data_IF_886090333845
#
_entry.id   IF_886090333845
#
_cell.length_a   1.000
_cell.length_b   1.000
_cell.length_c   1.000
_cell.angle_alpha   90.00
_cell.angle_beta   90.00
_cell.angle_gamma   90.00
#
_symmetry.space_group_name_H-M   'P 1'
#
loop_
_entity.id
_entity.type
_entity.pdbx_description
1 polymer ?
#
# COMPACT_ATOMS: atom_id res chain seq x y z
N UNK A 1 24.18 4.37 11.52
CA UNK A 1 25.02 3.65 12.28
C UNK A 1 26.30 5.01 12.03
N UNK A 2 27.69 4.65 12.51
CA UNK A 2 28.95 5.92 12.06
C UNK A 2 29.09 5.45 11.29
N UNK A 3 29.40 4.17 10.79
CA UNK A 3 29.92 4.21 9.17
C UNK A 3 29.16 4.52 7.94
N UNK A 4 28.01 4.74 8.05
CA UNK A 4 26.70 5.48 7.22
C UNK A 4 28.01 6.89 6.92
N UNK A 5 28.11 7.33 7.84
CA UNK A 5 28.49 9.08 7.84
C UNK A 5 29.87 9.04 7.37
N UNK A 6 30.60 8.14 6.80
CA UNK A 6 31.51 8.51 5.57
C UNK A 6 30.83 8.06 4.30
N UNK A 7 29.55 7.85 4.38
CA UNK A 7 29.54 7.42 2.51
C UNK A 7 28.74 9.27 2.74
N UNK A 8 28.02 9.69 4.05
CA UNK A 8 27.62 11.17 3.70
C UNK A 8 28.54 12.09 2.90
N UNK A 9 29.69 11.84 3.74
CA UNK A 9 30.94 13.08 3.48
C UNK A 9 31.85 12.67 2.11
N UNK A 10 31.70 11.57 1.61
CA UNK A 10 32.09 10.70 -0.02
C UNK A 10 31.07 11.53 -1.01
N UNK A 11 29.89 11.67 -0.53
CA UNK A 11 28.75 12.07 -1.18
C UNK A 11 28.59 13.46 -1.53
N UNK A 12 28.92 13.91 -0.28
CA UNK A 12 29.37 16.10 -0.40
C UNK A 12 30.65 16.14 -0.97
N UNK A 13 31.25 15.33 -1.05
CA UNK A 13 32.86 15.66 -1.99
C UNK A 13 32.61 15.27 -3.39
N UNK A 14 31.75 14.91 -3.56
CA UNK A 14 31.61 14.46 -5.11
C UNK A 14 32.37 13.07 -5.32
N UNK A 15 32.76 12.37 -4.53
CA UNK A 15 33.70 10.93 -4.78
C UNK A 15 32.73 9.95 -5.14
N UNK A 16 31.53 9.89 -4.64
CA UNK A 16 30.50 8.75 -4.63
C UNK A 16 29.08 9.79 -5.56
N UNK A 17 28.61 9.29 -6.62
CA UNK A 17 27.38 9.62 -7.13
C UNK A 17 26.13 8.97 -6.44
N UNK A 18 25.01 9.60 -5.69
CA UNK A 18 24.17 9.17 -5.26
C UNK A 18 22.98 8.49 -6.16
N UNK A 19 22.46 7.87 -5.88
CA UNK A 19 21.25 7.05 -6.89
C UNK A 19 20.17 5.98 -5.76
N UNK A 20 19.99 6.82 -5.19
CA UNK A 20 19.29 6.64 -4.32
C UNK A 20 17.50 7.37 -3.82
N UNK A 21 16.52 6.81 -3.80
CA UNK A 21 15.61 7.50 -3.38
C UNK A 21 14.56 7.35 -1.87
N UNK A 22 14.20 8.16 -1.15
CA UNK A 22 13.36 7.93 -0.18
C UNK A 22 12.70 7.02 -0.11
N UNK A 23 12.56 6.27 0.76
CA UNK A 23 11.61 5.24 1.11
C UNK A 23 9.97 5.33 2.06
N UNK A 24 10.15 6.62 2.22
CA UNK A 24 9.13 7.19 2.94
C UNK A 24 8.64 8.88 2.35
N UNK A 25 7.88 9.09 2.65
CA UNK A 25 7.12 10.79 2.35
C UNK A 25 7.37 11.39 3.19
N UNK A 26 8.06 12.67 3.36
CA UNK A 26 8.66 13.62 4.26
C UNK A 26 7.62 14.50 4.42
N UNK A 27 6.76 14.82 5.57
CA UNK A 27 5.84 15.72 5.77
C UNK A 27 6.76 17.29 6.64
N UNK A 28 6.14 18.12 5.60
CA UNK A 28 6.41 19.36 6.25
C UNK A 28 6.13 19.35 8.01
N UNK A 29 5.13 18.91 8.74
CA UNK A 29 4.30 18.81 9.77
C UNK A 29 4.44 16.96 10.11
N UNK A 30 4.78 16.75 11.27
CA UNK A 30 4.59 15.20 11.35
C UNK A 30 3.25 15.54 12.22
N UNK A 31 2.26 16.18 12.40
CA UNK A 31 0.72 16.78 12.17
C UNK A 31 -0.07 16.38 10.96
N UNK A 32 0.83 16.78 10.01
CA UNK A 32 0.07 15.87 8.94
C UNK A 32 -0.02 14.70 7.93
N UNK A 33 0.29 14.15 9.06
CA UNK A 33 0.21 12.55 8.62
C UNK A 33 -0.73 12.07 9.24
N UNK A 34 -2.35 11.56 8.47
CA UNK A 34 -3.01 10.61 9.32
C UNK A 34 -2.66 9.57 10.57
N UNK A 35 -1.55 9.18 10.79
CA UNK A 35 -0.96 8.06 11.55
C UNK A 35 -0.69 8.88 12.75
N UNK A 36 -0.44 9.94 13.04
CA UNK A 36 0.26 10.90 13.89
C UNK A 36 -0.82 11.04 15.25
N UNK A 37 -1.89 10.62 14.87
CA UNK A 37 -3.02 10.52 16.33
C UNK A 37 -2.94 9.61 16.94
N UNK A 38 -2.82 8.37 15.48
CA UNK A 38 -2.82 6.81 16.14
C UNK A 38 -1.63 6.47 16.74
N UNK A 39 -0.43 7.06 16.77
CA UNK A 39 0.81 6.78 17.47
C UNK A 39 0.91 7.00 18.89
N UNK A 40 1.25 6.23 19.88
CA UNK A 40 1.42 6.32 21.24
C UNK A 40 0.46 5.24 21.96
N UNK A 41 0.72 5.88 23.45
CA UNK A 41 0.07 5.01 24.34
C UNK A 41 -1.08 5.58 24.34
N UNK A 42 -2.34 4.91 23.41
CA UNK A 42 -3.61 5.50 23.93
C UNK A 42 -4.36 4.08 25.30
N UNK A 43 -5.00 4.92 26.21
CA UNK A 43 -5.00 3.91 26.97
C UNK A 43 -6.94 4.32 26.97
N UNK A 44 -7.25 2.57 27.13
CA UNK A 44 -8.69 2.69 27.32
C UNK A 44 -9.02 3.19 28.56
N UNK A 45 -10.67 4.05 27.67
CA UNK A 45 -11.21 4.73 28.90
C UNK A 45 -11.64 4.06 30.31
N UNK A 46 -11.76 3.08 29.88
CA UNK A 46 -12.01 1.94 31.48
C UNK A 46 -10.83 0.71 31.68
N UNK A 47 -9.82 1.44 31.38
CA UNK A 47 -8.53 0.74 31.91
C UNK A 47 -8.27 -0.04 33.10
N UNK A 48 -9.21 0.86 34.01
CA UNK A 48 -9.24 0.31 35.63
C UNK A 48 -9.76 -1.15 35.83
N UNK A 49 -10.84 -1.20 34.63
CA UNK A 49 -11.47 -2.22 35.00
C UNK A 49 -11.12 -3.50 34.48
N UNK A 50 -10.21 -3.60 33.07
CA UNK A 50 -9.25 -4.50 32.56
C UNK A 50 -8.39 -4.95 33.73
N UNK A 51 -9.05 -6.38 33.33
CA UNK A 51 -8.27 -7.38 33.97
C UNK A 51 -7.01 -8.13 33.50
N UNK A 52 -6.12 -8.43 34.65
CA UNK A 52 -4.81 -8.24 33.27
C UNK A 52 -4.59 -9.91 32.52
N UNK A 53 -4.55 -9.63 32.03
CA UNK A 53 -4.13 -10.61 30.46
C UNK A 53 -2.51 -11.45 30.68
N UNK A 54 -1.66 -10.06 30.74
CA UNK A 54 -0.64 -10.39 31.40
C UNK A 54 0.28 -9.27 31.66
N UNK A 55 0.29 -9.39 33.34
CA UNK A 55 0.59 -8.38 33.75
C UNK A 55 0.78 -7.00 34.14
N UNK A 56 -0.16 -6.91 33.68
CA UNK A 56 -1.02 -5.43 33.99
C UNK A 56 -0.53 -4.53 33.05
N UNK A 57 -0.01 -4.97 31.63
CA UNK A 57 0.37 -4.05 29.99
C UNK A 57 -0.86 -3.95 28.88
N UNK A 58 -1.64 -4.53 29.06
CA UNK A 58 -2.90 -4.74 28.19
C UNK A 58 -4.13 -3.47 28.39
N UNK A 59 -3.48 -2.19 28.82
CA UNK A 59 -4.39 -0.89 28.53
C UNK A 59 -4.41 -0.08 27.96
N UNK A 60 -3.62 -0.32 26.83
CA UNK A 60 -3.16 0.82 25.50
C UNK A 60 -4.23 -0.63 24.29
N UNK A 61 -3.98 0.59 23.14
CA UNK A 61 -4.65 0.42 21.87
C UNK A 61 -3.51 1.23 21.03
N UNK A 62 -3.53 0.70 19.71
CA UNK A 62 -3.84 1.48 18.41
C UNK A 62 -4.88 1.55 17.31
N UNK A 63 -5.07 1.94 16.66
CA UNK A 63 -6.41 2.20 15.95
C UNK A 63 -5.82 2.80 14.86
N UNK A 64 -5.55 1.85 13.95
CA UNK A 64 -5.02 2.18 12.14
C UNK A 64 -6.44 2.67 11.03
N UNK A 65 -7.18 4.01 11.79
CA UNK A 65 -7.99 4.68 11.54
C UNK A 65 -7.58 5.03 9.92
N UNK A 66 -6.48 5.46 9.81
CA UNK A 66 -5.96 5.32 8.48
C UNK A 66 -6.04 4.40 7.28
N UNK A 67 -6.73 3.61 7.94
CA UNK A 67 -6.40 2.30 7.15
C UNK A 67 -5.01 1.77 5.90
N UNK A 68 -5.41 1.96 4.39
CA UNK A 68 -4.67 2.36 3.75
C UNK A 68 -3.53 3.50 3.26
N UNK A 69 -4.48 4.73 4.14
CA UNK A 69 -4.06 6.00 3.75
C UNK A 69 -2.81 6.62 4.63
N UNK A 70 -1.32 6.12 4.35
CA UNK A 70 -0.46 6.05 4.97
C UNK A 70 0.50 6.83 3.83
N UNK A 71 1.53 7.48 4.45
CA UNK A 71 2.42 7.57 3.40
C UNK A 71 2.34 8.76 2.44
N UNK A 72 2.58 8.21 0.98
CA UNK A 72 2.29 8.58 -0.58
C UNK A 72 0.55 8.06 -0.61
N UNK A 73 0.23 6.90 -0.33
CA UNK A 73 -1.28 6.72 -0.61
C UNK A 73 -1.82 7.46 -0.11
N UNK A 74 -1.46 8.28 1.18
CA UNK A 74 -2.55 9.49 1.36
C UNK A 74 -2.40 10.92 0.77
N UNK A 75 -1.03 11.16 0.90
CA UNK A 75 -0.57 12.30 0.12
C UNK A 75 -1.24 12.62 -1.69
N UNK A 76 -0.68 11.54 -2.23
CA UNK A 76 -0.98 11.76 -4.28
C UNK A 76 -2.54 11.22 -3.97
N UNK A 77 -3.11 10.11 -3.48
CA UNK A 77 -4.74 10.34 -3.21
C UNK A 77 -5.28 11.45 -2.98
N UNK A 78 -4.57 11.93 -2.00
CA UNK A 78 -5.33 13.68 -1.82
C UNK A 78 -5.81 14.52 -2.72
N UNK A 79 -4.37 14.90 -3.21
CA UNK A 79 -3.68 15.77 -4.37
C UNK A 79 -4.50 15.22 -5.63
N UNK A 80 -4.50 13.69 -5.98
CA UNK A 80 -5.42 13.19 -7.48
C UNK A 80 -7.03 13.83 -6.81
N UNK A 81 -7.52 13.82 -5.99
CA UNK A 81 -8.78 13.90 -6.01
C UNK A 81 -9.15 14.99 -6.04
N UNK A 82 -8.44 16.09 -5.69
CA UNK A 82 -8.31 17.83 -5.49
C UNK A 82 -8.25 17.91 -6.92
N UNK A 83 -7.32 17.64 -7.47
CA UNK A 83 -7.09 17.70 -9.52
C UNK A 83 -8.53 17.65 -9.79
N UNK A 84 -8.95 15.66 -9.79
CA UNK A 84 -10.12 15.27 -10.50
C UNK A 84 -11.31 16.61 -10.30
N UNK A 85 -11.18 17.14 -9.28
CA UNK A 85 -12.53 17.93 -8.53
C UNK A 85 -13.42 17.03 -7.39
N UNK A 86 -13.21 15.46 -7.15
CA UNK A 86 -13.40 14.80 -6.54
C UNK A 86 -14.81 15.32 -5.35
N UNK A 87 -16.28 15.16 -5.27
CA UNK A 87 -16.56 15.64 -4.22
C UNK A 87 -16.03 15.51 -2.59
N UNK A 88 -16.82 16.10 -1.49
CA UNK A 88 -16.35 16.16 -0.31
C UNK A 88 -14.35 16.06 0.22
N UNK A 89 -13.61 16.54 -1.17
CA UNK A 89 -11.85 16.31 -0.86
C UNK A 89 -11.78 16.89 0.27
N UNK A 90 -12.37 18.56 0.66
CA UNK A 90 -12.00 19.73 0.99
C UNK A 90 -10.78 20.48 0.95
N UNK A 91 -10.47 21.04 1.63
CA UNK A 91 -8.90 21.64 1.28
C UNK A 91 -7.58 20.75 1.49
N UNK A 92 -7.22 20.61 0.72
CA UNK A 92 -5.95 20.12 0.63
C UNK A 92 -4.70 21.06 -0.75
N UNK A 93 -3.40 21.12 0.02
CA UNK A 93 -2.41 22.11 -0.92
C UNK A 93 -0.75 20.74 -0.65
N UNK A 94 -1.12 20.07 -1.62
CA UNK A 94 0.06 19.10 -1.32
C UNK A 94 1.25 19.55 -1.30
N UNK A 95 2.05 21.10 -1.33
CA UNK A 95 2.80 21.54 -1.28
C UNK A 95 3.00 22.26 0.32
N UNK A 96 1.54 22.28 0.62
CA UNK A 96 1.72 22.86 2.13
C UNK A 96 2.09 21.28 3.55
N UNK A 97 1.52 20.06 2.73
CA UNK A 97 1.69 18.63 3.53
C UNK A 97 2.96 17.96 3.20
N UNK A 98 3.59 18.06 2.18
CA UNK A 98 4.30 17.19 1.74
C UNK A 98 5.96 18.08 1.68
N UNK A 99 6.79 17.90 2.30
CA UNK A 99 8.15 18.37 1.80
C UNK A 99 9.21 17.27 0.88
N UNK A 100 9.07 16.15 0.88
CA UNK A 100 9.51 15.15 -0.40
C UNK A 100 8.74 14.38 -0.23
N UNK A 101 8.47 13.77 -1.47
CA UNK A 101 7.24 12.71 -1.72
C UNK A 101 8.46 11.58 -1.45
N UNK A 102 7.49 10.36 -1.69
CA UNK A 102 7.95 9.14 -1.65
C UNK A 102 9.28 8.74 -2.34
N UNK A 103 9.94 8.10 -2.71
CA UNK A 103 11.07 7.61 -4.22
C UNK A 103 11.82 9.22 -4.12
N UNK A 104 11.80 10.29 -3.83
CA UNK A 104 12.08 11.34 -4.33
C UNK A 104 13.72 11.19 -4.26
N UNK A 105 14.92 11.59 -4.97
CA UNK A 105 16.14 11.46 -4.88
C UNK A 105 16.70 12.31 -5.68
N UNK A 106 18.00 12.92 -5.24
CA UNK A 106 19.13 13.78 -5.73
C UNK A 106 20.37 12.53 -6.44
N UNK A 107 20.77 13.15 -7.18
CA UNK A 107 22.00 12.55 -8.54
C UNK A 107 22.91 13.68 -8.73
N UNK A 108 24.29 13.46 -8.75
CA UNK A 108 24.86 14.41 -9.81
C UNK A 108 25.27 14.12 -11.10
N UNK A 109 24.13 13.49 -11.95
CA UNK A 109 24.09 13.08 -12.96
C UNK A 109 22.47 13.11 -13.24
N UNK A 110 21.96 13.76 -14.62
CA UNK A 110 20.67 13.48 -15.88
C UNK A 110 20.33 12.35 -15.83
N UNK A 111 19.19 12.13 -15.74
CA UNK A 111 19.23 10.97 -17.00
C UNK A 111 17.91 11.32 -17.89
N UNK A 112 17.52 10.73 -19.13
CA UNK A 112 16.66 10.76 -20.45
C UNK A 112 16.09 9.93 -20.31
N UNK A 113 14.71 9.49 -20.22
CA UNK A 113 14.14 8.45 -20.47
C UNK A 113 13.10 8.23 -21.71
N UNK A 114 13.40 7.18 -22.35
CA UNK A 114 13.10 7.38 -23.97
C UNK A 114 11.92 5.79 -23.66
N UNK A 115 11.81 5.81 -25.13
CA UNK A 115 11.16 4.37 -25.64
C UNK A 115 10.57 3.25 -24.37
N UNK A 116 9.51 4.05 -24.06
CA UNK A 116 7.93 3.31 -22.64
C UNK A 116 7.71 2.37 -23.34
N UNK A 117 7.74 1.10 -23.24
CA UNK A 117 6.67 -0.05 -23.51
C UNK A 117 6.08 -0.89 -22.75
N UNK A 118 5.12 -1.04 -22.95
CA UNK A 118 4.40 -1.63 -22.09
C UNK A 118 3.56 -3.06 -22.77
N UNK A 119 3.88 -4.46 -22.26
CA UNK A 119 3.30 -5.45 -22.80
C UNK A 119 2.79 -6.52 -21.39
N UNK A 120 2.12 -7.54 -22.38
CA UNK A 120 1.50 -8.40 -21.16
C UNK A 120 1.35 -9.98 -21.92
N UNK A 121 1.58 -10.81 -21.28
CA UNK A 121 1.24 -12.48 -21.49
C UNK A 121 0.74 -13.02 -20.53
N UNK A 122 -0.39 -13.62 -21.14
CA UNK A 122 -0.79 -14.86 -20.24
C UNK A 122 -0.28 -16.23 -20.15
N UNK A 123 -0.23 -16.79 -19.31
CA UNK A 123 0.39 -18.28 -19.15
C UNK A 123 -0.27 -19.01 -17.88
N UNK A 124 -0.73 -19.89 -18.07
CA UNK A 124 -2.09 -20.70 -16.84
C UNK A 124 -2.87 -20.07 -16.30
N UNK A 125 -3.53 -19.40 -16.99
CA UNK A 125 -4.10 -17.94 -16.15
C UNK A 125 -3.44 -17.27 -15.31
N UNK A 126 -2.18 -17.09 -15.34
CA UNK A 126 -1.90 -15.85 -14.98
C UNK A 126 -1.29 -14.79 -16.10
N UNK A 127 -1.29 -13.79 -15.81
CA UNK A 127 -1.43 -12.78 -16.73
C UNK A 127 -0.36 -11.65 -15.90
N UNK A 128 0.79 -11.09 -16.78
CA UNK A 128 2.39 -10.58 -16.45
C UNK A 128 1.85 -9.44 -17.27
N UNK A 129 2.02 -8.38 -16.74
CA UNK A 129 2.85 -6.95 -17.34
C UNK A 129 4.07 -6.69 -17.43
N UNK A 130 4.98 -6.39 -18.42
CA UNK A 130 6.24 -6.33 -18.96
C UNK A 130 6.06 -5.03 -18.89
N UNK A 131 6.86 -3.58 -18.25
CA UNK A 131 7.38 -2.31 -18.40
C UNK A 131 8.57 -2.53 -18.87
N UNK A 132 9.25 -1.78 -19.83
CA UNK A 132 10.65 -1.30 -20.41
C UNK A 132 10.57 -0.09 -20.75
N UNK A 133 11.80 0.83 -20.04
CA UNK A 133 12.25 1.98 -20.43
C UNK A 133 13.59 2.04 -20.86
N UNK A 134 14.09 2.85 -21.76
CA UNK A 134 15.59 3.24 -21.88
C UNK A 134 16.16 4.78 -21.57
N UNK A 135 17.18 4.31 -20.54
CA UNK A 135 17.21 5.64 -19.49
C UNK A 135 19.03 5.93 -20.27
N UNK A 136 19.10 7.16 -20.60
CA UNK A 136 20.69 7.32 -20.89
C UNK A 136 20.82 8.61 -20.17
N UNK A 137 22.53 8.79 -19.84
CA UNK A 137 23.44 9.71 -18.84
C UNK A 137 23.02 10.53 -19.50
N UNK A 138 22.43 12.00 -19.82
CA UNK A 138 23.25 12.77 -20.43
C UNK A 138 24.13 13.67 -19.71
N UNK A 139 24.93 13.05 -18.03
CA UNK A 139 25.53 14.26 -18.03
C UNK A 139 27.32 13.96 -17.83
N UNK A 140 28.18 14.70 -17.59
CA UNK A 140 29.45 14.00 -17.74
C UNK A 140 29.94 13.13 -16.60
N UNK A 141 29.02 13.06 -15.70
CA UNK A 141 29.09 12.64 -14.49
C UNK A 141 28.70 11.16 -14.74
N UNK A 142 29.09 10.15 -14.22
CA UNK A 142 29.04 8.45 -14.44
C UNK A 142 27.56 8.75 -12.97
N UNK A 143 26.81 7.88 -13.41
CA UNK A 143 25.97 7.83 -12.25
C UNK A 143 25.23 6.51 -13.19
N UNK A 144 23.99 5.70 -11.71
CA UNK A 144 22.66 5.44 -11.74
C UNK A 144 21.76 5.50 -11.75
N UNK A 145 20.49 4.92 -12.27
CA UNK A 145 18.95 5.55 -11.98
C UNK A 145 18.59 4.75 -11.24
N UNK A 146 17.30 5.12 -10.85
CA UNK A 146 16.16 3.99 -10.36
C UNK A 146 14.81 4.81 -11.10
N UNK A 147 14.53 3.71 -11.79
CA UNK A 147 12.91 3.11 -12.43
C UNK A 147 12.50 2.88 -11.28
N UNK A 148 10.97 3.78 -11.17
CA UNK A 148 9.73 2.86 -10.13
C UNK A 148 8.86 3.03 -10.84
N UNK A 149 8.00 1.73 -11.01
CA UNK A 149 6.80 1.36 -11.36
C UNK A 149 5.74 1.62 -10.81
N UNK A 150 4.68 2.29 -11.18
CA UNK A 150 3.08 2.45 -10.19
C UNK A 150 2.44 2.07 -10.92
N UNK A 151 1.58 1.57 -10.15
CA UNK A 151 0.28 0.76 -10.94
C UNK A 151 -0.79 2.30 -10.32
N UNK A 152 -1.86 2.50 -10.69
CA UNK A 152 -3.21 3.26 -10.62
C UNK A 152 -4.11 2.22 -10.73
N UNK A 153 -4.98 1.75 -9.97
CA UNK A 153 -6.09 0.90 -10.35
C UNK A 153 -7.23 2.05 -10.28
N UNK A 154 -8.33 1.51 -11.13
CA UNK A 154 -9.86 2.57 -10.84
C UNK A 154 -10.39 2.70 -9.62
N UNK A 155 -10.74 3.26 -9.11
CA UNK A 155 -11.67 3.64 -8.16
C UNK A 155 -13.27 4.28 -8.63
N UNK A 156 -13.44 2.66 -8.55
CA UNK A 156 -15.12 2.90 -9.26
C UNK A 156 -16.70 2.82 -8.30
N UNK A 157 -17.75 3.03 -9.05
CA UNK A 157 -18.95 2.99 -8.35
C UNK A 157 -19.11 1.69 -7.01
N UNK A 158 -18.47 0.59 -7.61
CA UNK A 158 -18.56 -0.50 -6.80
C UNK A 158 -17.41 0.03 -5.81
N UNK A 159 -16.50 0.21 -5.50
CA UNK A 159 -15.83 0.45 -4.08
C UNK A 159 -16.38 1.47 -3.41
N UNK A 160 -16.73 2.96 -3.91
CA UNK A 160 -17.99 3.80 -3.22
C UNK A 160 -18.67 3.16 -2.47
N UNK A 161 -19.14 1.93 -3.07
CA UNK A 161 -20.48 1.68 -2.37
C UNK A 161 -20.17 0.70 -1.39
N UNK A 162 -19.16 -0.52 -1.28
CA UNK A 162 -18.41 -1.16 -0.60
C UNK A 162 -17.51 -0.88 0.30
N UNK A 163 -16.91 0.70 0.19
CA UNK A 163 -15.89 1.02 1.04
C UNK A 163 -14.91 -0.14 0.87
N UNK A 164 -14.34 0.07 -0.60
CA UNK A 164 -13.30 -0.65 -1.32
C UNK A 164 -12.02 0.49 -1.02
N UNK A 165 -11.44 0.69 -0.60
CA UNK A 165 -10.21 1.43 -0.43
C UNK A 165 -9.24 1.61 -1.61
N UNK A 166 -9.05 2.55 -2.48
CA UNK A 166 -7.61 2.59 -3.37
C UNK A 166 -7.18 3.81 -3.14
N UNK A 167 -5.43 3.73 -3.26
CA UNK A 167 -4.59 4.64 -3.43
C UNK A 167 -4.76 5.11 -5.08
N UNK A 168 -4.52 6.55 -5.20
CA UNK A 168 -4.22 6.96 -6.47
C UNK A 168 -3.22 6.35 -7.16
N UNK A 169 -1.94 5.93 -6.70
CA UNK A 169 -1.13 5.01 -7.20
C UNK A 169 -0.06 4.39 -6.12
N UNK A 170 0.30 3.28 -6.47
CA UNK A 170 0.99 2.07 -5.80
C UNK A 170 2.16 1.72 -6.57
N UNK A 171 3.50 1.70 -5.82
CA UNK A 171 4.44 1.32 -6.33
C UNK A 171 4.49 -0.11 -6.27
N UNK A 172 4.75 -0.88 -7.44
CA UNK A 172 4.71 -2.20 -8.11
C UNK A 172 6.01 -3.40 -8.36
N UNK A 173 6.75 -2.24 -8.56
CA UNK A 173 7.91 -2.70 -8.77
C UNK A 173 9.48 -1.39 -9.25
N UNK A 174 10.49 -1.79 -9.17
CA UNK A 174 11.18 -1.00 -9.25
C UNK A 174 12.50 -2.12 -9.88
N UNK A 175 13.87 -0.72 -11.20
CA UNK A 175 14.61 -1.23 -11.46
C UNK A 175 15.59 -0.14 -11.67
N UNK A 176 16.65 -0.98 -11.27
CA UNK A 176 18.13 0.05 -11.89
C UNK A 176 18.89 0.03 -12.50
N UNK A 177 19.63 1.15 -13.30
CA UNK A 177 20.45 0.83 -14.10
C UNK A 177 21.91 0.13 -13.91
N UNK A 178 23.11 -0.26 -14.92
CA UNK A 178 23.91 -0.55 -13.86
C UNK A 178 24.51 0.95 -14.38
N UNK A 179 26.00 1.15 -14.07
CA UNK A 179 26.55 2.69 -14.08
C UNK A 179 26.54 2.67 -15.63
N UNK A 180 26.40 4.65 -15.76
CA UNK A 180 26.08 4.91 -17.29
C UNK A 180 27.30 5.81 -17.40
N UNK A 181 27.75 6.19 -18.37
CA UNK A 181 29.11 6.87 -18.73
C UNK A 181 28.21 7.93 -19.25
N UNK A 182 28.75 9.22 -20.03
CA UNK A 182 27.84 9.99 -20.81
C UNK A 182 27.31 9.60 -22.24
N UNK A 183 26.17 9.94 -22.59
CA UNK A 183 25.90 9.05 -23.46
C UNK A 183 25.31 7.96 -23.75
N UNK A 184 26.40 6.86 -22.34
CA UNK A 184 25.65 5.53 -22.25
C UNK A 184 23.91 5.27 -21.59
N UNK A 185 23.80 4.31 -22.27
CA UNK A 185 22.26 3.69 -22.41
C UNK A 185 22.21 2.18 -21.96
N UNK A 186 20.59 2.49 -20.98
CA UNK A 186 20.54 0.81 -20.29
C UNK A 186 19.04 0.93 -20.80
N UNK A 187 18.83 -0.48 -20.78
CA UNK A 187 17.21 -0.45 -20.87
C UNK A 187 16.79 -1.25 -19.21
N UNK A 188 15.91 -0.77 -18.79
CA UNK A 188 15.14 -1.15 -17.60
C UNK A 188 13.69 -1.47 -17.72
N UNK A 189 13.79 -3.24 -17.28
CA UNK A 189 12.34 -4.36 -17.79
C UNK A 189 11.84 -4.25 -16.36
N UNK A 190 10.80 -3.95 -16.06
CA UNK A 190 10.17 -4.23 -15.03
C UNK A 190 8.98 -5.34 -15.28
N UNK A 191 8.56 -6.34 -14.20
CA UNK A 191 7.37 -7.12 -14.46
C UNK A 191 6.56 -7.50 -13.15
N UNK A 192 5.43 -7.09 -13.59
CA UNK A 192 3.93 -7.10 -12.29
C UNK A 192 3.36 -8.10 -12.89
N UNK A 193 2.65 -8.95 -11.90
CA UNK A 193 1.92 -10.18 -12.10
C UNK A 193 0.58 -9.07 -11.46
N UNK A 194 -0.40 -9.47 -12.56
CA UNK A 194 -1.73 -8.89 -12.60
C UNK A 194 -2.60 -9.23 -11.13
N UNK A 195 -2.14 -10.50 -10.32
CA UNK A 195 -3.12 -10.45 -8.69
C UNK A 195 -2.49 -9.00 -8.13
N UNK A 196 -1.35 -8.23 -8.06
CA UNK A 196 -1.19 -6.67 -7.62
C UNK A 196 -2.28 -6.01 -7.91
N UNK A 197 -3.32 -6.12 -8.87
CA UNK A 197 -4.22 -5.16 -9.81
C UNK A 197 -5.55 -5.32 -8.62
N UNK A 198 -5.95 -7.12 -7.97
CA UNK A 198 -6.76 -6.55 -6.95
C UNK A 198 -6.61 -6.21 -6.09
N UNK A 199 -7.72 -5.72 -5.23
CA UNK A 199 -8.01 -4.97 -3.93
C UNK A 199 -9.02 -5.58 -3.25
N UNK A 200 -8.77 -5.59 -1.80
CA UNK A 200 -9.06 -6.61 -0.95
C UNK A 200 -11.04 -6.20 -0.35
N UNK A 201 -11.53 -6.02 -1.22
CA UNK A 201 -13.15 -6.02 -0.13
C UNK A 201 -13.45 -6.61 1.29
N UNK A 202 -13.24 -5.91 1.86
CA UNK A 202 -13.59 -6.82 3.48
C UNK A 202 -14.88 -6.06 3.99
N UNK A 203 -16.10 -5.81 3.00
CA UNK A 203 -17.60 -5.21 3.76
C UNK A 203 -18.08 -6.18 2.98
N UNK A 204 -18.32 -6.88 1.52
CA UNK A 204 -19.20 -7.09 0.73
C UNK A 204 -18.53 -8.21 0.54
N UNK A 205 -18.08 -8.50 -0.32
CA UNK A 205 -17.51 -9.72 -1.12
C UNK A 205 -15.84 -11.00 -0.43
N UNK A 206 -15.58 -10.20 0.69
CA UNK A 206 -14.79 -10.54 1.95
C UNK A 206 -12.86 -11.36 1.29
N UNK A 207 -12.95 -10.94 0.24
CA UNK A 207 -12.07 -10.83 -0.93
C UNK A 207 -11.43 -10.14 -1.71
N UNK A 208 -10.20 -10.65 -2.60
CA UNK A 208 -9.95 -9.99 -3.16
C UNK A 208 -10.22 -9.99 -4.95
N UNK A 209 -11.15 -8.49 -4.91
CA UNK A 209 -11.48 -8.31 -6.44
C UNK A 209 -10.76 -7.44 -7.07
N UNK A 210 -11.23 -7.43 -8.54
CA UNK A 210 -10.76 -6.87 -9.78
C UNK A 210 -11.66 -6.74 -10.88
N UNK A 211 -10.86 -5.19 -11.34
CA UNK A 211 -12.12 -4.98 -12.59
C UNK A 211 -13.20 -3.98 -12.15
N UNK A 212 -13.81 -3.93 -13.26
CA UNK A 212 -14.96 -2.94 -13.11
C UNK A 212 -16.02 -3.12 -14.54
N UNK A 213 -17.25 -3.19 -14.02
CA UNK A 213 -18.48 -3.08 -15.08
C UNK A 213 -18.11 -2.60 -15.94
N UNK A 214 -17.80 -1.15 -15.68
CA UNK A 214 -17.80 0.20 -16.48
C UNK A 214 -16.64 0.09 -17.43
N UNK A 215 -16.51 0.10 -19.01
CA UNK A 215 -15.68 0.18 -19.72
C UNK A 215 -14.69 1.52 -19.56
N UNK A 216 -15.10 2.33 -18.71
CA UNK A 216 -14.46 3.57 -18.75
C UNK A 216 -13.72 3.60 -17.54
N UNK A 217 -13.68 2.37 -16.66
CA UNK A 217 -13.04 2.25 -15.27
C UNK A 217 -11.59 1.60 -16.18
N UNK A 218 -10.25 2.09 -16.14
CA UNK A 218 -8.84 1.58 -16.54
C UNK A 218 -8.18 1.79 -15.01
N UNK A 219 -7.11 0.43 -15.26
CA UNK A 219 -5.74 0.55 -14.72
C UNK A 219 -4.32 1.31 -15.54
N UNK A 220 -4.00 1.95 -15.02
CA UNK A 220 -2.63 2.37 -15.73
C UNK A 220 -1.00 2.35 -14.97
N UNK A 221 -0.59 1.45 -15.97
CA UNK A 221 1.44 1.65 -15.14
C UNK A 221 1.66 2.80 -15.88
N UNK A 222 2.84 3.28 -14.96
CA UNK A 222 3.52 4.47 -15.53
C UNK A 222 4.57 4.44 -14.77
N UNK A 223 6.26 4.75 -15.21
CA UNK A 223 7.33 4.86 -14.79
C UNK A 223 7.95 6.22 -14.28
N UNK A 224 8.01 6.27 -13.03
CA UNK A 224 8.27 7.63 -12.46
C UNK A 224 9.70 7.70 -11.65
N UNK A 225 10.52 8.66 -10.78
CA UNK A 225 11.40 8.97 -10.13
C UNK A 225 10.98 9.05 -8.71
N UNK A 226 9.54 9.51 -8.58
CA UNK A 226 9.03 9.27 -7.38
C UNK A 226 7.21 9.21 -7.61
N UNK A 227 6.56 9.13 -6.36
CA UNK A 227 5.55 8.65 -6.38
C UNK A 227 3.98 9.86 -7.02
N UNK A 228 5.20 11.05 -6.89
CA UNK A 228 4.18 12.36 -7.40
C UNK A 228 4.01 12.71 -8.44
N UNK A 229 5.68 12.86 -9.26
CA UNK A 229 5.54 12.78 -10.65
C UNK A 229 4.86 11.23 -11.59
N UNK A 230 4.71 10.36 -10.86
CA UNK A 230 3.48 9.08 -10.76
C UNK A 230 2.02 9.47 -11.03
N UNK A 231 1.15 10.53 -10.17
CA UNK A 231 0.23 10.63 -10.14
C UNK A 231 0.18 12.02 -11.51
N UNK A 232 1.02 12.61 -11.30
CA UNK A 232 1.00 13.30 -12.46
C UNK A 232 0.93 13.36 -13.71
N UNK A 233 2.01 12.36 -14.31
CA UNK A 233 2.20 11.12 -15.75
C UNK A 233 0.78 10.82 -16.18
N UNK A 234 -0.02 9.81 -14.89
CA UNK A 234 -1.16 8.91 -15.50
C UNK A 234 -2.38 10.58 -15.28
N UNK A 235 -2.17 11.70 -14.25
CA UNK A 235 -3.45 12.87 -14.27
C UNK A 235 -3.16 13.30 -16.02
N UNK A 236 -2.38 13.58 -16.32
CA UNK A 236 -1.77 14.23 -17.76
C UNK A 236 -2.41 13.23 -18.81
N UNK A 237 -2.02 11.92 -19.01
CA UNK A 237 -2.47 11.13 -19.44
C UNK A 237 -4.36 10.95 -19.42
N UNK A 238 -4.81 11.11 -18.79
CA UNK A 238 -6.29 11.50 -18.78
C UNK A 238 -6.87 12.56 -18.86
N UNK A 239 -6.10 13.90 -19.55
CA UNK A 239 -6.33 14.77 -19.66
C UNK A 239 -6.26 16.26 -19.02
N UNK A 240 -6.38 15.70 -17.52
CA UNK A 240 -6.17 16.95 -16.59
C UNK A 240 -4.47 17.90 -17.16
N UNK A 241 -5.03 19.24 -16.70
CA UNK A 241 -3.69 20.12 -16.35
C UNK A 241 -2.60 20.52 -15.53
N UNK A 242 -1.63 19.60 -15.49
CA UNK A 242 -0.87 18.88 -14.63
C UNK A 242 0.85 18.65 -15.32
N UNK A 243 1.89 18.95 -14.88
CA UNK A 243 3.34 18.69 -15.44
C UNK A 243 3.28 17.49 -15.02
N UNK A 244 3.43 16.61 -15.95
CA UNK A 244 3.17 15.30 -16.24
C UNK A 244 3.73 14.84 -17.35
N UNK A 245 4.47 13.29 -17.62
CA UNK A 245 4.65 12.72 -19.01
C UNK A 245 3.73 11.37 -19.14
N UNK A 246 2.98 12.03 -20.19
CA UNK A 246 1.77 11.15 -20.16
C UNK A 246 2.57 10.28 -21.27
N UNK A 247 3.51 10.52 -22.00
CA UNK A 247 4.58 9.75 -22.78
C UNK A 247 5.22 8.20 -21.82
N UNK A 248 4.88 8.27 -20.84
CA UNK A 248 5.68 7.27 -19.50
C UNK A 248 4.53 6.57 -18.88
N UNK A 249 3.49 6.53 -19.61
CA UNK A 249 2.28 5.52 -19.23
C UNK A 249 1.55 4.95 -20.17
N UNK A 250 0.97 3.36 -19.31
CA UNK A 250 0.57 2.74 -20.39
C UNK A 250 -0.65 3.01 -21.17
N UNK A 251 -1.10 2.44 -22.45
CA UNK A 251 -2.37 3.00 -22.75
C UNK A 251 -3.17 2.17 -21.41
N UNK A 252 -4.20 2.51 -21.51
CA UNK A 252 -5.87 2.33 -20.35
C UNK A 252 -6.02 0.55 -20.55
N UNK A 253 -5.47 -0.31 -19.71
CA UNK A 253 -5.79 -1.64 -19.09
C UNK A 253 -7.86 -2.07 -19.31
N UNK A 254 -8.17 -2.03 -19.10
CA UNK A 254 -9.55 -2.27 -19.23
C UNK A 254 -9.52 -4.31 -18.47
N UNK A 255 -10.26 -4.11 -16.98
CA UNK A 255 -10.25 -6.23 -16.67
C UNK A 255 -11.88 -5.87 -16.12
N UNK A 256 -12.34 -6.80 -16.84
CA UNK A 256 -13.76 -6.88 -16.53
C UNK A 256 -13.74 -7.44 -15.20
N UNK A 257 -15.00 -6.96 -13.89
CA UNK A 257 -15.16 -7.53 -12.68
C UNK A 257 -15.31 -8.55 -12.62
N UNK A 258 -14.03 -9.01 -11.69
CA UNK A 258 -14.38 -10.47 -10.90
C UNK A 258 -13.53 -10.42 -9.39
N UNK A 259 -14.72 -11.28 -9.16
CA UNK A 259 -14.41 -11.56 -7.36
C UNK A 259 -14.09 -12.98 -6.80
N UNK A 260 -13.77 -13.80 -7.59
CA UNK A 260 -12.93 -15.21 -7.91
C UNK A 260 -11.49 -15.54 -8.55
N UNK A 261 -11.33 -14.92 -9.32
CA UNK A 261 -10.02 -15.22 -9.87
C UNK A 261 -8.73 -15.28 -8.94
N UNK A 262 -8.79 -13.84 -7.82
CA UNK A 262 -7.89 -13.88 -7.17
C UNK A 262 -8.46 -13.51 -5.63
N UNK A 263 -9.61 -14.34 -5.60
CA UNK A 263 -10.48 -14.81 -4.41
C UNK A 263 -9.54 -15.49 -3.04
N UNK A 264 -9.64 -14.88 -1.59
CA UNK A 264 -9.06 -15.34 -0.97
C UNK A 264 -8.89 -17.09 -0.84
N UNK A 265 -10.09 -17.54 -0.71
CA UNK A 265 -10.32 -19.34 -0.62
C UNK A 265 -9.39 -19.80 -1.78
N UNK A 266 -8.95 -19.57 -3.14
CA UNK A 266 -8.07 -19.72 -4.22
C UNK A 266 -6.49 -19.38 -3.94
N UNK A 267 -6.40 -18.37 -3.62
CA UNK A 267 -4.95 -17.92 -2.37
C UNK A 267 -4.70 -18.98 -1.07
N UNK A 268 -5.77 -19.77 -0.56
CA UNK A 268 -5.65 -20.89 0.48
C UNK A 268 -5.03 -21.55 0.21
N UNK A 269 -5.68 -22.12 -0.98
CA UNK A 269 -5.82 -23.76 -1.93
C UNK A 269 -4.71 -23.67 -2.01
N UNK A 270 -3.92 -22.63 -2.84
CA UNK A 270 -2.68 -22.19 -3.06
C UNK A 270 -1.46 -22.83 -2.33
N UNK A 271 -1.57 -21.88 -1.55
CA UNK A 271 -1.09 -21.70 0.32
C UNK A 271 -0.91 -23.56 0.39
N UNK A 272 -1.98 -23.86 0.79
CA UNK A 272 -2.50 -25.36 0.88
C UNK A 272 -1.38 -26.07 0.65
N UNK A 273 -1.74 -26.09 -1.10
CA UNK A 273 -1.06 -26.90 -2.09
C UNK A 273 0.30 -26.93 -2.08
N UNK A 274 0.67 -25.94 -1.82
CA UNK A 274 2.39 -25.93 -1.50
C UNK A 274 2.90 -26.12 -0.36
N UNK A 275 2.21 -25.76 0.52
CA UNK A 275 2.76 -26.20 2.20
C UNK A 275 2.22 -27.90 1.99
N UNK A 276 1.50 -28.71 1.70
CA UNK A 276 1.82 -30.11 1.41
C UNK A 276 2.05 -30.49 0.78
N UNK A 277 2.91 -30.00 -0.60
CA UNK A 277 4.33 -30.50 -1.24
C UNK A 277 5.47 -30.61 -0.16
N UNK A 278 5.90 -28.90 0.74
CA UNK A 278 6.83 -28.62 1.33
C UNK A 278 6.90 -29.54 2.47
N UNK A 279 5.68 -30.16 3.34
CA UNK A 279 5.72 -30.87 4.43
C UNK A 279 5.44 -32.09 4.18
N UNK A 280 5.81 -32.99 3.90
CA UNK A 280 5.92 -33.91 3.33
C UNK A 280 6.18 -35.52 4.83
N UNK A 281 4.98 -35.40 5.18
CA UNK A 281 5.00 -36.57 6.89
C UNK A 281 3.99 -35.73 7.80
N UNK A 282 4.52 -35.77 8.97
CA UNK A 282 3.55 -35.46 10.15
C UNK A 282 2.93 -34.39 10.35
N UNK A 283 3.36 -33.00 9.54
CA UNK A 283 2.67 -31.86 9.64
C UNK A 283 1.57 -31.66 8.47
N UNK A 284 1.11 -32.83 7.73
CA UNK A 284 0.12 -32.97 7.33
C UNK A 284 -0.86 -33.46 8.19
N UNK A 285 -0.80 -33.44 9.37
CA UNK A 285 -1.75 -34.38 10.19
C UNK A 285 -2.14 -33.36 11.60
N UNK A 286 -1.47 -31.79 11.04
CA UNK A 286 -1.86 -30.76 12.60
C UNK A 286 -2.54 -30.19 11.63
N UNK A 287 -3.51 -30.05 10.56
CA UNK A 287 -4.78 -29.43 9.35
C UNK A 287 -4.35 -28.21 9.14
N UNK A 288 -3.56 -27.99 8.96
CA UNK A 288 -2.86 -26.84 8.27
C UNK A 288 -4.03 -27.02 6.92
N UNK A 289 -4.53 -28.00 6.75
CA UNK A 289 -5.52 -28.12 5.44
C UNK A 289 -6.88 -27.77 6.16
N UNK A 290 -6.83 -26.87 6.74
CA UNK A 290 -7.68 -26.35 7.59
C UNK A 290 -7.42 -24.52 7.45
N UNK A 291 -6.48 -24.38 6.98
CA UNK A 291 -6.28 -22.76 7.06
C UNK A 291 -7.37 -22.12 6.10
N UNK A 292 -8.43 -21.60 7.22
CA UNK A 292 -9.11 -20.62 6.72
C UNK A 292 -9.35 -19.26 6.19
N UNK A 293 -9.75 -18.22 5.66
CA UNK A 293 -9.84 -17.06 5.35
C UNK A 293 -9.89 -16.57 6.98
N UNK A 294 -9.08 -16.09 7.61
CA UNK A 294 -9.54 -15.40 8.92
C UNK A 294 -9.92 -14.09 9.22
N UNK A 295 -10.34 -13.51 7.73
CA UNK A 295 -11.27 -12.54 7.57
C UNK A 295 -12.83 -12.81 7.65
N UNK A 296 -12.89 -13.82 7.39
CA UNK A 296 -14.22 -14.46 7.00
C UNK A 296 -14.88 -14.67 7.96
N UNK A 297 -14.15 -15.43 9.34
CA UNK A 297 -14.48 -14.87 10.54
C UNK A 297 -14.65 -13.95 11.31
N UNK A 298 -15.75 -13.30 11.00
CA UNK A 298 -16.02 -11.54 11.41
C UNK A 298 -16.31 -11.65 13.40
N UNK A 299 -16.08 -12.65 13.42
CA UNK A 299 -15.74 -12.20 15.64
C UNK A 299 -14.66 -12.45 15.39
N UNK A 300 -13.49 -11.78 14.54
CA UNK A 300 -12.61 -11.90 15.28
C UNK A 300 -11.54 -10.85 14.74
N UNK A 301 -11.15 -9.61 15.58
CA UNK A 301 -10.10 -8.26 15.65
C UNK A 301 -10.61 -7.42 14.33
N UNK A 302 -11.68 -7.63 13.85
CA UNK A 302 -12.54 -6.07 13.38
C UNK A 302 -12.70 -5.32 14.37
N UNK A 303 -12.49 -3.55 14.46
CA UNK A 303 -13.27 -3.04 15.41
C UNK A 303 -14.49 -3.15 15.40
N UNK A 304 -15.77 -3.73 14.98
CA UNK A 304 -16.87 -3.65 14.69
C UNK A 304 -16.91 -5.05 15.60
N UNK A 305 -16.39 -5.92 15.93
CA UNK A 305 -16.68 -7.13 16.27
C UNK A 305 -15.96 -7.34 18.06
N UNK A 306 -15.00 -6.60 18.40
CA UNK A 306 -14.16 -5.98 19.58
C UNK A 306 -15.47 -5.00 20.17
N UNK A 307 -16.22 -5.60 20.97
CA UNK A 307 -17.52 -4.60 22.14
C UNK A 307 -16.20 -3.33 22.40
N UNK A 308 -16.10 -2.70 21.31
CA UNK A 308 -14.99 -1.71 22.00
C UNK A 308 -16.16 -0.01 21.08
N UNK A 309 -16.30 0.68 22.37
CA UNK A 309 -16.90 1.62 22.23
C UNK A 309 -15.92 3.13 22.18
N UNK A 310 -16.44 4.23 21.82
CA UNK A 310 -15.97 5.44 22.25
C UNK A 310 -16.63 5.91 23.32
N UNK A 311 -15.96 6.64 24.42
CA UNK A 311 -16.40 6.78 25.78
C UNK A 311 -17.69 7.78 25.66
N UNK A 312 -18.16 8.55 24.15
CA UNK A 312 -19.17 9.24 23.87
C UNK A 312 -20.16 7.91 23.09
N UNK A 313 -20.34 6.68 23.18
CA UNK A 313 -20.78 5.73 22.29
C UNK A 313 -20.91 6.28 21.09
N UNK A 314 -19.76 6.61 20.26
CA UNK A 314 -19.92 6.99 18.48
C UNK A 314 -18.67 5.63 18.52
N UNK A 315 -18.61 4.75 17.12
CA UNK A 315 -17.89 3.94 16.57
C UNK A 315 -16.36 4.87 16.19
N UNK A 316 -15.84 4.29 15.86
CA UNK A 316 -14.47 4.68 15.05
C UNK A 316 -14.83 4.96 13.97
N UNK A 317 -14.41 6.03 13.35
CA UNK A 317 -14.64 6.74 11.76
C UNK A 317 -12.81 6.47 11.53
N UNK A 318 -13.39 5.41 10.39
CA UNK A 318 -12.52 5.05 9.30
C UNK A 318 -12.38 6.54 8.12
N UNK A 319 -11.15 6.43 7.82
CA UNK A 319 -10.89 6.95 6.74
C UNK A 319 -11.12 6.43 5.65
N UNK A 320 -12.04 6.95 4.51
CA UNK A 320 -12.37 6.82 3.09
C UNK A 320 -11.88 7.82 2.15
N UNK A 321 -12.06 7.14 1.25
CA UNK A 321 -11.54 8.07 -0.01
C UNK A 321 -12.87 8.54 -0.47
N UNK A 322 -13.92 8.37 -0.84
CA UNK A 322 -15.71 8.83 -0.56
C UNK A 322 -15.75 9.75 0.39
N UNK A 323 -15.23 10.21 1.26
CA UNK A 323 -15.23 11.21 2.58
C UNK A 323 -14.14 11.10 3.40
N UNK A 324 -13.33 12.19 2.88
CA UNK A 324 -11.58 12.35 3.58
C UNK A 324 -12.31 13.04 5.20
N UNK A 325 -13.49 13.84 5.55
CA UNK A 325 -13.72 14.01 6.76
C UNK A 325 -13.00 13.08 7.89
N UNK A 326 -13.16 12.18 7.97
CA UNK A 326 -12.92 11.31 8.81
C UNK A 326 -11.97 11.29 10.26
N UNK A 327 -11.48 10.16 10.27
CA UNK A 327 -10.17 10.73 11.52
C UNK A 327 -8.70 11.07 11.48
N UNK A 328 -8.56 11.77 10.67
CA UNK A 328 -7.28 12.51 10.40
C UNK A 328 -7.59 13.59 11.97
N UNK A 329 -5.98 13.67 12.36
CA UNK A 329 -5.88 14.18 14.12
C UNK A 329 -7.72 14.33 15.02
N UNK A 330 -8.23 12.99 14.77
CA UNK A 330 -8.76 12.97 15.72
C UNK A 330 -8.61 11.69 16.93
N UNK A 331 -8.24 12.20 18.37
CA UNK A 331 -8.03 11.39 18.91
C UNK A 331 -9.24 10.82 19.46
N UNK A 332 -9.54 9.19 19.85
CA UNK A 332 -10.66 8.18 20.17
C UNK A 332 -10.14 7.73 21.26
N UNK A 333 -11.13 7.70 22.34
CA UNK A 333 -10.84 7.32 23.28
C UNK A 333 -11.61 5.93 23.17
N UNK A 334 -11.04 4.72 22.98
CA UNK A 334 -11.96 3.13 23.47
C UNK A 334 -12.06 3.14 24.60
N UNK A 335 -13.30 2.08 24.86
CA UNK A 335 -13.92 1.30 25.80
C UNK A 335 -14.11 -0.10 25.60
N UNK A 336 -13.49 -0.78 26.50
CA UNK A 336 -13.45 -2.27 25.95
C UNK A 336 -14.48 -2.79 26.91
N UNK A 337 -15.49 -3.52 26.76
CA UNK A 337 -16.28 -4.48 28.06
C UNK A 337 -15.64 -5.91 27.79
N UNK A 338 -15.62 -6.70 28.19
CA UNK A 338 -14.78 -8.00 28.76
C UNK A 338 -15.73 -8.89 28.84
N UNK A 339 -15.98 -9.36 27.76
CA UNK A 339 -16.94 -10.34 27.18
C UNK A 339 -16.17 -11.83 27.75
N UNK A 340 -15.73 -12.33 28.81
CA UNK A 340 -15.09 -13.47 28.88
C UNK A 340 -15.35 -14.57 28.37
N UNK A 341 -16.45 -14.81 27.78
CA UNK A 341 -17.13 -15.95 27.09
C UNK A 341 -16.36 -15.86 25.63
N UNK A 342 -16.35 -14.74 25.15
CA UNK A 342 -15.64 -14.87 23.93
C UNK A 342 -14.31 -14.96 23.94
N UNK A 343 -14.23 -14.63 25.19
CA UNK A 343 -12.15 -14.79 25.27
C UNK A 343 -11.63 -16.61 24.91
N UNK A 344 -12.60 -17.34 25.51
CA UNK A 344 -12.17 -18.31 25.09
C UNK A 344 -12.09 -19.25 23.78
N UNK A 345 -12.78 -18.76 23.05
CA UNK A 345 -12.45 -18.63 21.58
C UNK A 345 -11.30 -18.23 20.97
N UNK A 346 -10.73 -17.01 21.54
CA UNK A 346 -9.59 -16.27 21.10
C UNK A 346 -8.48 -17.07 21.86
N UNK A 347 -8.72 -17.58 22.57
CA UNK A 347 -7.77 -18.26 23.92
C UNK A 347 -7.22 -20.03 22.76
N UNK A 348 -8.35 -20.46 22.58
CA UNK A 348 -8.09 -20.94 21.53
C UNK A 348 -7.20 -21.03 20.33
N UNK A 349 -7.98 -19.97 20.09
CA UNK A 349 -6.69 -19.69 18.17
C UNK A 349 -5.81 -19.30 18.78
N UNK A 350 -5.49 -18.74 19.51
CA UNK A 350 -4.09 -17.97 19.91
C UNK A 350 -2.96 -19.44 20.31
N UNK A 351 -3.77 -19.97 20.87
CA UNK A 351 -3.42 -21.65 21.43
C UNK A 351 -2.74 -22.47 20.07
N UNK A 352 -3.78 -22.50 19.18
CA UNK A 352 -3.38 -22.72 17.73
C UNK A 352 -2.27 -22.52 17.21
N UNK A 353 -2.15 -21.27 17.09
CA UNK A 353 -1.01 -20.13 16.68
C UNK A 353 0.44 -20.50 17.28
N UNK A 354 0.23 -20.17 18.59
CA UNK A 354 1.21 -20.83 19.75
C UNK A 354 1.89 -22.44 19.49
N UNK A 355 0.78 -23.34 19.23
CA UNK A 355 1.68 -24.51 18.76
C UNK A 355 2.03 -24.37 17.11
N UNK A 356 1.64 -23.84 16.45
CA UNK A 356 2.30 -23.55 15.29
C UNK A 356 3.56 -23.12 15.09
N UNK A 357 3.85 -22.08 16.14
CA UNK A 357 5.39 -21.59 16.34
C UNK A 357 6.20 -22.56 17.36
N UNK A 358 5.93 -23.35 18.16
CA UNK A 358 6.34 -24.20 18.80
C UNK A 358 6.75 -25.34 18.36
N UNK A 359 6.48 -25.14 16.37
CA UNK A 359 6.67 -26.26 15.70
C UNK A 359 7.75 -26.36 14.51
N UNK A 360 7.95 -24.78 14.44
CA UNK A 360 8.57 -24.07 13.71
C UNK A 360 10.19 -23.82 14.57
#
# INVERSE_FOLDING_TARGET
GSTGTIAVGKALAGSINPSGGLSATFFNKHSLNPVYTNIGANEYGNSASITNYRNGENKYYVAYQEGIYNGYKYTETRYEDVIMKRENVGEFNYDEVVKYPFGYGLSYSNFEWTDYKTTSSTENDKTTYEVSIKVTNKSKTEGKDIVQLYLQKPYTQYDMDNNVEKAAVELVGFGKTKLLKQNESDVVTISVDEKYFASYDSHKAKTYVIGSNNANDNYYLTVASDAHEATNNILKKKGYNVDGKDNLVSNPIHIDFDDVKYSTNEHIKEANASFKESYKGEAANFGVDKITNQFDDTDYLTYDNVNASTTDGSTPDYMTRKNWSGTVNKKIKLTVTNDYDNDQKIISNIQHLINLVDYL
#
